data_IF_684006468170
#
_entry.id   IF_684006468170
#
_cell.length_a   1.000
_cell.length_b   1.000
_cell.length_c   1.000
_cell.angle_alpha   90.00
_cell.angle_beta   90.00
_cell.angle_gamma   90.00
#
_symmetry.space_group_name_H-M   'P 1'
#
loop_
_entity.id
_entity.type
_entity.pdbx_description
1 polymer ?
#
# COMPACT_ATOMS: atom_id res chain seq x y z
N UNK A 1 -0.28 20.67 -27.79
CA UNK A 1 -0.65 19.80 -26.60
C UNK A 1 0.82 19.99 -25.58
N UNK A 2 0.71 20.63 -24.57
CA UNK A 2 1.68 20.68 -24.16
C UNK A 2 2.52 19.26 -23.23
N UNK A 3 3.11 18.45 -23.44
CA UNK A 3 3.90 17.49 -23.45
C UNK A 3 4.44 17.23 -21.59
N UNK A 4 4.98 18.96 -21.40
CA UNK A 4 5.76 18.58 -20.18
C UNK A 4 5.65 17.75 -19.06
N UNK A 5 6.10 17.00 -18.49
CA UNK A 5 6.02 15.49 -17.75
C UNK A 5 5.59 16.32 -16.72
N UNK A 6 4.09 15.73 -15.74
CA UNK A 6 3.34 16.74 -14.95
C UNK A 6 4.30 16.31 -13.28
N UNK A 7 5.26 17.33 -12.54
CA UNK A 7 5.53 18.15 -11.67
C UNK A 7 5.23 16.74 -10.43
N UNK A 8 5.97 15.67 -10.16
CA UNK A 8 5.84 14.60 -8.95
C UNK A 8 5.27 15.47 -8.20
N UNK A 9 4.03 14.92 -6.92
CA UNK A 9 4.82 15.21 -5.76
C UNK A 9 5.80 14.83 -5.45
N UNK A 10 6.35 15.73 -4.28
CA UNK A 10 7.91 15.84 -3.45
C UNK A 10 7.82 14.16 -2.76
N UNK A 11 9.35 13.15 -3.17
CA UNK A 11 9.52 12.27 -2.46
C UNK A 11 10.26 12.29 -1.33
N UNK A 12 9.62 11.93 -0.26
CA UNK A 12 10.52 12.08 1.25
C UNK A 12 11.49 11.03 1.39
N UNK A 13 12.17 11.42 2.20
CA UNK A 13 13.55 10.34 2.39
C UNK A 13 12.91 9.08 4.05
N UNK A 14 11.75 9.71 4.30
CA UNK A 14 11.28 9.31 5.47
C UNK A 14 9.94 8.14 4.72
N UNK A 15 10.84 6.86 5.06
CA UNK A 15 10.07 5.38 4.82
C UNK A 15 8.80 5.24 4.90
N UNK A 16 7.63 5.04 5.23
CA UNK A 16 6.66 4.32 5.24
C UNK A 16 6.97 2.96 6.43
N UNK A 17 7.73 2.41 5.43
CA UNK A 17 8.04 0.65 6.33
C UNK A 17 9.40 0.96 6.31
N UNK A 18 10.25 0.26 7.24
CA UNK A 18 11.15 -0.70 7.50
C UNK A 18 11.10 -1.86 7.18
N UNK A 19 11.83 -2.85 6.28
CA UNK A 19 11.82 -3.84 5.49
C UNK A 19 13.26 -5.11 6.57
N UNK A 20 12.79 -5.56 7.38
CA UNK A 20 13.70 -6.71 7.93
C UNK A 20 13.48 -8.00 7.66
N UNK A 21 14.02 -8.71 7.48
CA UNK A 21 14.14 -10.04 6.63
C UNK A 21 12.98 -10.05 5.83
N UNK A 22 12.47 -9.51 4.72
CA UNK A 22 12.01 -9.42 3.91
C UNK A 22 10.33 -8.87 4.20
N UNK A 23 10.20 -8.40 5.45
CA UNK A 23 8.98 -8.00 5.62
C UNK A 23 9.03 -6.18 6.42
N UNK A 24 7.53 -5.79 6.15
CA UNK A 24 7.57 -4.22 6.85
C UNK A 24 7.00 -4.81 8.24
N UNK A 25 8.71 -4.26 9.18
CA UNK A 25 9.09 -4.25 10.76
C UNK A 25 7.80 -3.45 11.59
N UNK A 26 7.45 -3.98 12.61
CA UNK A 26 6.38 -3.56 13.48
C UNK A 26 5.14 -3.56 12.59
N UNK A 27 4.66 -3.97 11.43
CA UNK A 27 3.40 -3.90 10.87
C UNK A 27 2.45 -4.69 11.24
N UNK A 28 1.13 -4.81 11.45
CA UNK A 28 0.11 -5.62 11.84
C UNK A 28 -0.11 -7.10 10.76
N UNK A 29 -0.02 -6.41 9.87
CA UNK A 29 0.04 -7.22 8.50
C UNK A 29 1.61 -7.96 7.94
N UNK A 30 2.06 -8.85 7.79
CA UNK A 30 3.19 -9.65 7.11
C UNK A 30 3.06 -9.03 5.71
N UNK A 31 3.42 -7.62 5.60
CA UNK A 31 3.49 -7.04 4.11
C UNK A 31 4.92 -7.72 3.55
N UNK A 32 5.26 -8.29 2.98
CA UNK A 32 6.42 -8.65 2.08
C UNK A 32 7.06 -7.27 1.38
N UNK A 33 8.47 -7.49 1.35
CA UNK A 33 8.87 -6.18 0.72
C UNK A 33 9.17 -5.95 -0.79
N UNK A 34 8.61 -7.11 -1.23
CA UNK A 34 8.00 -7.27 -3.19
C UNK A 34 6.72 -6.10 -3.48
N UNK A 35 6.41 -5.56 -2.02
CA UNK A 35 5.60 -4.18 -2.09
C UNK A 35 5.95 -3.01 -1.86
N UNK A 36 7.48 -3.14 -2.25
CA UNK A 36 7.77 -1.53 -2.00
C UNK A 36 7.83 -0.51 -3.37
N UNK A 37 6.83 -1.25 -4.27
CA UNK A 37 6.35 -0.42 -5.89
C UNK A 37 5.09 -0.36 -5.32
N UNK A 38 4.36 -0.78 -4.70
CA UNK A 38 3.10 -0.27 -4.24
C UNK A 38 2.85 0.44 -3.11
N UNK A 39 3.59 0.17 -2.35
CA UNK A 39 4.24 1.50 -1.52
C UNK A 39 4.91 2.61 -2.19
N UNK A 40 5.14 2.55 -3.07
CA UNK A 40 5.38 3.57 -3.65
C UNK A 40 7.16 4.30 -3.01
N UNK A 41 8.10 3.13 -2.96
CA UNK A 41 9.41 3.05 -2.26
C UNK A 41 10.02 2.96 -3.37
N UNK A 42 11.04 3.33 -3.56
CA UNK A 42 11.86 3.23 -4.90
C UNK A 42 13.35 4.02 -4.42
N UNK A 43 14.21 3.19 -4.64
CA UNK A 43 16.22 3.01 -4.92
C UNK A 43 16.13 4.12 -5.74
N UNK A 44 16.90 5.49 -5.83
CA UNK A 44 16.74 7.14 -6.45
C UNK A 44 18.15 7.50 -6.61
N UNK A 45 18.69 7.16 -7.42
CA UNK A 45 20.38 7.95 -7.72
C UNK A 45 19.83 9.34 -7.27
N UNK A 46 20.86 10.05 -6.40
CA UNK A 46 21.36 11.26 -6.20
C UNK A 46 22.30 11.82 -6.17
N UNK A 47 22.72 12.93 -6.34
CA UNK A 47 23.97 13.62 -6.83
C UNK A 47 24.31 14.65 -5.12
N UNK A 48 25.40 14.69 -4.20
CA UNK A 48 25.66 15.27 -3.71
C UNK A 48 27.46 15.67 -3.43
N UNK A 49 27.96 16.64 -3.97
CA UNK A 49 28.79 17.33 -3.93
C UNK A 49 29.95 16.04 -5.39
N UNK A 50 28.91 16.58 -6.40
CA UNK A 50 28.69 15.58 -7.80
C UNK A 50 29.33 14.49 -7.80
N UNK A 51 29.32 13.45 -6.53
CA UNK A 51 29.07 11.89 -6.41
C UNK A 51 28.00 11.91 -6.20
N UNK A 52 27.82 10.17 -7.09
CA UNK A 52 26.07 9.80 -7.26
C UNK A 52 26.32 8.67 -5.89
N UNK A 53 25.15 8.40 -5.28
CA UNK A 53 24.87 7.51 -4.37
C UNK A 53 23.42 7.27 -4.30
N UNK A 54 22.78 6.44 -4.01
CA UNK A 54 21.83 4.83 -4.43
C UNK A 54 20.71 5.82 -2.85
N UNK A 55 19.57 6.50 -2.71
CA UNK A 55 18.85 6.01 -1.57
C UNK A 55 17.28 6.10 -1.63
N UNK A 56 16.83 4.99 -0.81
CA UNK A 56 15.64 5.07 -0.95
C UNK A 56 14.86 5.92 -0.37
N UNK A 57 13.69 6.13 -1.14
CA UNK A 57 12.62 7.11 -1.31
C UNK A 57 11.43 7.00 -1.30
N UNK A 58 10.63 7.58 -0.57
CA UNK A 58 8.92 7.54 -0.26
C UNK A 58 8.38 7.93 -1.38
N UNK A 59 7.50 8.14 -2.24
CA UNK A 59 6.59 8.33 -2.88
C UNK A 59 5.20 8.15 -2.36
N UNK A 60 4.18 9.25 -2.92
CA UNK A 60 2.61 9.33 -2.24
C UNK A 60 1.45 8.08 -3.24
N UNK A 61 2.36 7.92 -4.25
CA UNK A 61 1.79 6.92 -5.34
C UNK A 61 0.99 5.48 -5.24
N UNK A 62 0.41 5.60 -4.00
CA UNK A 62 0.68 3.70 -3.63
C UNK A 62 -0.66 3.10 -4.68
N UNK A 63 -0.45 1.96 -5.30
CA UNK A 63 -0.50 1.11 -6.46
C UNK A 63 -1.10 -0.22 -6.20
N UNK A 64 -1.57 -0.39 -5.25
CA UNK A 64 -2.32 -1.93 -4.81
C UNK A 64 -3.13 -2.45 -6.21
N UNK A 65 -3.02 -3.41 -6.37
CA UNK A 65 -3.33 -4.11 -7.35
C UNK A 65 -4.61 -5.27 -6.99
N UNK A 66 -5.23 -5.54 -7.77
CA UNK A 66 -6.47 -6.98 -7.66
C UNK A 66 -5.51 -8.33 -7.88
N UNK A 67 -6.22 -8.74 -6.99
CA UNK A 67 -5.49 -10.36 -6.98
C UNK A 67 -4.46 -10.92 -5.64
N UNK A 68 -4.14 -9.43 -5.22
CA UNK A 68 -3.01 -9.90 -4.22
C UNK A 68 -3.51 -10.15 -2.77
N UNK A 69 -2.89 -11.32 -2.28
CA UNK A 69 -3.15 -11.73 -1.12
C UNK A 69 -2.24 -11.37 -0.24
N UNK A 70 -2.57 -10.92 1.36
CA UNK A 70 -1.44 -10.40 2.13
C UNK A 70 -2.12 -11.07 3.40
N UNK A 71 -1.21 -11.77 4.39
CA UNK A 71 -1.93 -12.80 5.91
C UNK A 71 -0.76 -11.68 6.69
N UNK A 72 -1.55 -12.02 7.65
CA UNK A 72 -0.88 -11.70 8.99
C UNK A 72 0.57 -12.06 9.78
N UNK A 73 0.24 -13.38 9.27
CA UNK A 73 1.80 -14.28 9.81
C UNK A 73 2.52 -14.01 9.05
N UNK A 74 4.32 -14.04 9.12
CA UNK A 74 5.16 -14.60 7.98
C UNK A 74 4.91 -15.94 7.58
N UNK A 75 5.03 -16.69 8.67
CA UNK A 75 5.21 -17.97 8.47
C UNK A 75 4.41 -18.93 7.13
N UNK A 76 2.97 -17.97 6.96
CA UNK A 76 2.01 -18.43 5.73
C UNK A 76 2.77 -17.95 4.37
N UNK A 77 3.95 -17.71 4.10
CA UNK A 77 4.59 -17.30 3.24
C UNK A 77 5.94 -18.70 2.70
N UNK A 78 5.79 -19.88 3.66
CA UNK A 78 6.51 -21.18 3.73
C UNK A 78 6.05 -22.17 3.19
N UNK A 79 6.09 -22.79 4.40
CA UNK A 79 4.85 -23.76 4.29
C UNK A 79 3.05 -23.91 4.66
N UNK A 80 2.62 -24.01 3.90
CA UNK A 80 1.32 -23.32 4.04
C UNK A 80 0.60 -24.35 5.31
N UNK A 81 0.20 -25.81 4.99
CA UNK A 81 0.11 -26.30 6.27
C UNK A 81 0.58 -25.83 7.69
N UNK A 82 1.58 -24.91 7.83
CA UNK A 82 2.21 -24.59 9.13
C UNK A 82 1.85 -23.24 8.90
N UNK A 83 1.65 -22.39 8.10
CA UNK A 83 1.19 -21.10 7.98
C UNK A 83 -0.45 -21.06 8.26
N UNK A 84 -1.01 -21.61 7.80
CA UNK A 84 -2.64 -22.07 8.21
C UNK A 84 -2.74 -21.96 9.17
N UNK A 85 -1.85 -22.35 10.16
CA UNK A 85 -2.00 -22.37 11.71
C UNK A 85 -1.65 -21.09 12.29
N UNK A 86 -1.19 -20.17 11.97
CA UNK A 86 -0.82 -19.19 12.10
C UNK A 86 -1.47 -18.18 11.60
N UNK A 87 -2.12 -18.30 10.89
CA UNK A 87 -2.73 -17.29 10.43
C UNK A 87 -3.98 -16.71 11.36
N UNK A 88 -3.82 -15.43 11.65
CA UNK A 88 -5.73 -14.68 12.38
C UNK A 88 -6.05 -14.42 11.23
N UNK A 89 -5.57 -13.58 10.40
CA UNK A 89 -6.50 -12.66 9.10
C UNK A 89 -5.59 -12.79 7.59
N UNK A 90 -6.42 -13.17 6.69
CA UNK A 90 -6.18 -12.98 5.59
C UNK A 90 -7.03 -11.46 4.78
N UNK A 91 -5.83 -11.04 3.85
CA UNK A 91 -7.29 -9.79 2.97
C UNK A 91 -6.39 -10.28 1.53
N UNK A 92 -7.39 -10.38 0.83
CA UNK A 92 -7.20 -10.55 -0.55
C UNK A 92 -8.02 -9.10 -0.96
N UNK A 93 -7.14 -8.52 -2.59
CA UNK A 93 -7.85 -7.21 -2.92
C UNK A 93 -8.36 -8.26 -4.03
N UNK A 94 -9.59 -7.15 -4.16
CA UNK A 94 -10.78 -8.16 -5.67
C UNK A 94 -10.94 -6.81 -6.29
N UNK A 95 -10.24 -5.64 -6.04
CA UNK A 95 -10.39 -4.64 -7.47
C UNK A 95 -9.95 -3.09 -6.55
N UNK A 96 -9.09 -2.70 -7.33
CA UNK A 96 -8.08 -1.62 -6.57
C UNK A 96 -7.87 -0.59 -7.95
N UNK A 97 -7.90 0.84 -7.43
CA UNK A 97 -7.56 2.33 -8.37
C UNK A 97 -6.21 2.01 -7.80
N UNK A 98 -5.21 2.74 -8.27
CA UNK A 98 -4.09 3.66 -7.93
C UNK A 98 -4.57 4.95 -7.93
N UNK A 99 -3.60 5.56 -7.03
CA UNK A 99 -2.99 6.98 -6.97
C UNK A 99 -2.67 7.70 -7.79
N UNK A 100 -3.25 8.53 -8.47
CA UNK A 100 -2.92 9.62 -9.43
C UNK A 100 -2.38 11.03 -9.47
N UNK A 101 -1.44 11.47 -9.65
CA UNK A 101 -0.89 12.75 -10.11
C UNK A 101 -2.17 13.69 -10.76
N UNK A 102 -2.92 14.82 -9.83
CA UNK A 102 -3.65 15.66 -10.86
C UNK A 102 -3.18 17.21 -10.83
N UNK A 103 -3.53 17.87 -11.67
CA UNK A 103 -2.61 19.27 -12.17
C UNK A 103 -4.24 19.58 -11.66
N UNK A 104 -4.18 20.95 -10.75
CA UNK A 104 -5.46 21.71 -10.42
C UNK A 104 -4.77 23.45 -11.10
N UNK A 105 -5.94 23.84 -12.04
CA UNK A 105 -5.16 24.73 -12.15
C UNK A 105 -6.47 25.86 -11.59
N UNK A 106 -5.78 27.39 -11.16
CA UNK A 106 -7.06 28.31 -10.40
C UNK A 106 -6.74 29.02 -11.23
N UNK A 107 -7.84 29.05 -11.84
CA UNK A 107 -8.26 30.09 -13.11
C UNK A 107 -8.32 31.54 -13.18
N UNK A 108 -8.62 31.57 -11.41
CA UNK A 108 -8.25 33.50 -11.22
C UNK A 108 -6.84 33.90 -10.19
N UNK A 109 -5.94 32.64 -10.40
CA UNK A 109 -4.31 33.43 -9.54
C UNK A 109 -3.73 32.85 -10.85
N UNK A 110 -4.02 32.21 -11.81
CA UNK A 110 -3.18 31.79 -12.56
C UNK A 110 -2.18 30.28 -11.91
N UNK A 111 -2.38 30.30 -11.06
CA UNK A 111 -1.73 29.27 -9.69
C UNK A 111 -2.02 27.62 -10.52
N UNK A 112 -0.62 27.00 -11.14
CA UNK A 112 -0.82 24.95 -10.95
C UNK A 112 -0.47 24.85 -9.52
N UNK A 113 -1.67 24.32 -8.82
CA UNK A 113 -1.14 22.91 -8.06
C UNK A 113 -0.66 21.76 -8.25
N UNK A 114 -0.26 21.15 -7.71
CA UNK A 114 0.11 19.10 -8.02
C UNK A 114 -0.60 18.72 -7.19
N UNK A 115 -1.54 17.60 -6.63
CA UNK A 115 -2.24 17.09 -5.81
C UNK A 115 -2.34 15.40 -6.16
N UNK A 116 -2.16 14.65 -5.44
CA UNK A 116 -2.67 13.58 -5.31
C UNK A 116 -3.97 13.12 -5.64
N UNK A 117 -4.93 12.40 -6.50
CA UNK A 117 -6.06 12.11 -6.20
C UNK A 117 -5.72 10.47 -5.92
N UNK A 118 -6.82 10.42 -4.48
CA UNK A 118 -6.89 8.97 -4.25
C UNK A 118 -7.46 7.59 -4.76
N UNK A 119 -6.64 7.00 -5.05
CA UNK A 119 -7.60 5.68 -5.65
C UNK A 119 -8.58 4.88 -4.47
N UNK A 120 -8.84 3.82 -4.71
CA UNK A 120 -8.95 3.02 -4.08
C UNK A 120 -8.73 1.31 -3.74
N UNK A 121 -9.17 0.52 -2.71
CA UNK A 121 -8.72 -0.60 -2.63
C UNK A 121 -10.06 -1.56 -2.08
N UNK A 122 -10.82 -2.50 -3.01
CA UNK A 122 -11.97 -3.10 -2.69
C UNK A 122 -11.36 -4.45 -2.19
N UNK A 123 -11.21 -4.65 -1.14
CA UNK A 123 -10.65 -6.27 0.28
C UNK A 123 -11.70 -6.84 0.67
N UNK A 124 -11.66 -8.44 0.50
CA UNK A 124 -12.20 -9.57 1.13
C UNK A 124 -11.03 -9.75 2.68
N UNK A 125 -11.57 -9.74 3.58
CA UNK A 125 -11.15 -10.28 4.63
C UNK A 125 -11.32 -11.45 4.99
N UNK A 126 -10.70 -12.80 5.31
CA UNK A 126 -10.56 -13.72 5.68
C UNK A 126 -10.16 -14.22 7.01
N UNK A 127 -10.87 -15.68 7.89
CA UNK A 127 -10.19 -15.90 8.79
C UNK A 127 -10.44 -17.52 8.80
N UNK A 128 -9.24 -17.49 9.63
CA UNK A 128 -9.49 -19.34 10.01
C UNK A 128 -10.76 -20.32 10.38
N UNK A 129 -11.14 -21.15 9.91
CA UNK A 129 -12.27 -21.80 10.51
C UNK A 129 -11.79 -22.25 11.57
N UNK A 130 -12.79 -22.97 12.81
CA UNK A 130 -12.44 -23.58 13.79
C UNK A 130 -10.89 -24.64 13.75
N UNK A 131 -11.24 -25.31 13.09
CA UNK A 131 -10.09 -26.30 12.92
C UNK A 131 -8.72 -26.10 12.01
N UNK A 132 -8.39 -24.37 11.51
CA UNK A 132 -7.70 -23.85 11.20
C UNK A 132 -7.05 -24.81 9.77
N UNK A 133 -7.86 -25.56 9.30
CA UNK A 133 -8.30 -26.34 7.78
C UNK A 133 -8.57 -25.55 6.80
N UNK A 134 -9.11 -24.60 6.31
CA UNK A 134 -9.02 -23.67 5.70
C UNK A 134 -9.59 -21.79 5.52
N UNK A 135 -9.29 -21.13 4.91
CA UNK A 135 -9.66 -19.68 5.18
C UNK A 135 -11.05 -19.32 4.00
N UNK A 136 -12.13 -18.75 5.23
CA UNK A 136 -13.38 -18.48 5.56
C UNK A 136 -13.87 -17.09 5.16
N UNK A 137 -14.03 -16.54 4.02
CA UNK A 137 -14.63 -14.84 3.78
C UNK A 137 -15.28 -14.78 5.30
N UNK A 138 -14.95 -13.43 5.40
CA UNK A 138 -15.81 -13.05 6.71
C UNK A 138 -16.14 -11.88 6.31
N UNK A 139 -15.53 -10.45 5.60
CA UNK A 139 -16.20 -9.12 5.65
C UNK A 139 -15.17 -8.87 4.27
N UNK A 140 -16.14 -7.72 3.77
CA UNK A 140 -15.33 -6.73 2.69
C UNK A 140 -15.45 -5.15 2.89
N UNK A 141 -14.61 -4.66 2.58
CA UNK A 141 -14.26 -2.97 2.42
C UNK A 141 -13.76 -2.75 1.02
N UNK A 142 -13.96 -1.25 1.04
CA UNK A 142 -13.82 -0.61 0.10
C UNK A 142 -12.87 1.06 1.06
N UNK A 143 -11.55 1.05 0.69
CA UNK A 143 -11.00 2.33 1.19
C UNK A 143 -10.13 2.64 0.37
N UNK A 144 -9.73 4.11 0.69
CA UNK A 144 -8.41 4.77 -0.38
C UNK A 144 -7.80 3.95 0.34
N UNK A 145 -6.55 4.25 -1.02
CA UNK A 145 -5.09 3.52 -1.26
C UNK A 145 -4.68 3.30 0.51
N UNK A 146 -4.49 5.23 0.87
CA UNK A 146 -4.14 5.85 2.06
C UNK A 146 -5.14 4.69 3.44
N UNK A 147 -6.29 4.58 3.17
CA UNK A 147 -6.98 4.14 4.64
C UNK A 147 -6.18 2.56 4.62
N UNK A 148 -5.71 2.19 3.66
CA UNK A 148 -5.26 -0.02 2.53
C UNK A 148 -4.35 0.38 3.67
N UNK A 149 -3.28 1.11 3.58
CA UNK A 149 -1.70 1.24 4.01
C UNK A 149 -1.93 1.32 5.40
N UNK A 150 -2.69 2.20 5.98
CA UNK A 150 -3.11 2.31 7.61
C UNK A 150 -3.42 1.35 7.93
N UNK A 151 -4.38 0.60 7.05
CA UNK A 151 -4.83 -0.89 7.69
C UNK A 151 -3.80 -2.00 8.14
N UNK A 152 -3.22 -1.97 7.00
CA UNK A 152 -2.18 -2.97 6.57
C UNK A 152 -1.03 -2.59 8.08
N UNK A 153 -1.00 -1.30 8.55
CA UNK A 153 -0.09 -1.12 9.26
C UNK A 153 -0.68 -1.66 10.98
N UNK A 154 -1.72 -1.25 10.93
CA UNK A 154 -2.18 -0.89 12.72
C UNK A 154 -3.18 -2.29 12.75
N UNK A 155 -3.83 -3.04 11.71
CA UNK A 155 -5.08 -3.73 11.75
C UNK A 155 -6.16 -3.14 12.09
N UNK A 156 -6.16 -2.23 12.29
CA UNK A 156 -7.45 -0.91 12.20
C UNK A 156 -8.16 -1.20 10.85
N UNK A 157 -9.43 -1.66 11.10
CA UNK A 157 -10.93 -1.16 9.94
C UNK A 157 -11.63 -0.36 10.83
N UNK A 158 -10.81 1.35 10.42
CA UNK A 158 -12.15 2.18 11.16
C UNK A 158 -13.61 2.03 10.14
N UNK A 159 -14.50 2.12 10.74
CA UNK A 159 -15.63 2.12 10.08
C UNK A 159 -16.07 3.80 9.79
N UNK A 160 -15.64 4.02 8.60
CA UNK A 160 -15.98 5.00 7.48
C UNK A 160 -17.21 3.97 6.76
N UNK A 161 -18.76 4.31 7.38
CA UNK A 161 -19.40 4.26 6.95
C UNK A 161 -19.77 5.12 5.51
N UNK A 162 -19.93 4.24 4.80
CA UNK A 162 -19.76 4.88 2.81
C UNK A 162 -21.21 4.44 2.53
N UNK A 163 -22.39 5.18 2.89
CA UNK A 163 -23.63 4.73 2.73
C UNK A 163 -23.04 5.43 0.95
N UNK A 164 -23.98 3.55 -0.01
CA UNK A 164 -24.20 3.40 -0.86
C UNK A 164 -24.72 4.39 -2.04
#
# INVERSE_FOLDING_TARGET
>A
MDTSPLKKAERSRNLIANFIEGFADGWYMALQDSFKVELDIKLTERKKDKISYYEWIQGPYYCFSEGQLIYDAREAYTHWQNGLKKINLACQIVAAKPNIPIKIVNEVTDKTEYRVLDGYVKFLLFKPDEGHTRLVPYVGYNFSQNDFVNFLKTGELEEKNYHE
#
